data_IF_125100734575
#
_entry.id   IF_125100734575
#
_cell.length_a   1.000
_cell.length_b   1.000
_cell.length_c   1.000
_cell.angle_alpha   90.00
_cell.angle_beta   90.00
_cell.angle_gamma   90.00
#
_symmetry.space_group_name_H-M   'P 1'
#
loop_
_entity.id
_entity.type
_entity.pdbx_description
1 polymer ?
#
# COMPACT_ATOMS: atom_id res chain seq x y z
N UNK A 1 -3.09 -14.30 -3.49
CA UNK A 1 -3.87 -15.20 -4.78
C UNK A 1 -3.74 -14.10 -6.14
N UNK A 2 -2.49 -14.01 -6.87
CA UNK A 2 -2.86 -13.24 -8.21
C UNK A 2 -3.94 -13.35 -9.20
N UNK A 3 -4.85 -11.79 -8.85
CA UNK A 3 -6.02 -12.58 -9.94
C UNK A 3 -5.48 -12.62 -11.52
N UNK A 4 -6.18 -13.78 -11.64
CA UNK A 4 -5.69 -14.34 -12.97
C UNK A 4 -6.05 -13.85 -14.23
N UNK A 5 -6.91 -12.99 -14.36
CA UNK A 5 -7.49 -11.84 -15.36
C UNK A 5 -6.53 -10.64 -15.82
N UNK A 6 -5.90 -10.10 -14.14
CA UNK A 6 -5.63 -8.92 -14.31
C UNK A 6 -3.60 -8.72 -14.02
N UNK A 7 -3.19 -9.98 -13.62
CA UNK A 7 -1.91 -9.71 -13.42
C UNK A 7 -1.80 -8.87 -11.96
N UNK A 8 -2.65 -8.60 -11.26
CA UNK A 8 -2.65 -7.84 -9.94
C UNK A 8 -2.59 -8.29 -8.62
N UNK A 9 -1.86 -7.96 -7.71
CA UNK A 9 -0.70 -8.25 -6.44
C UNK A 9 -2.27 -8.04 -4.84
N UNK A 10 -2.63 -9.17 -4.78
CA UNK A 10 -3.87 -8.14 -3.94
C UNK A 10 -3.08 -8.17 -2.00
N UNK A 11 -4.01 -7.19 -1.88
CA UNK A 11 -3.02 -6.74 -0.15
C UNK A 11 -4.34 -5.89 0.26
N UNK A 12 -4.64 -6.76 1.62
CA UNK A 12 -5.80 -6.12 2.42
C UNK A 12 -5.17 -5.58 3.44
N UNK A 13 -5.59 -4.08 4.02
CA UNK A 13 -5.00 -3.53 5.14
C UNK A 13 -6.00 -3.01 6.07
N UNK A 14 -5.48 -3.49 7.58
CA UNK A 14 -6.31 -2.92 8.54
C UNK A 14 -5.52 -2.19 9.65
N UNK A 15 -6.09 -1.26 10.26
CA UNK A 15 -5.38 -0.67 11.42
C UNK A 15 -6.76 0.14 12.16
N UNK A 16 -6.83 -0.10 13.09
CA UNK A 16 -8.50 0.73 14.26
C UNK A 16 -9.56 0.07 13.04
N UNK A 17 -9.96 1.05 13.33
CA UNK A 17 -11.43 1.03 12.33
C UNK A 17 -11.34 1.35 10.61
N UNK A 18 -10.01 1.45 10.62
CA UNK A 18 -9.96 1.67 8.90
C UNK A 18 -9.66 0.39 8.18
N UNK A 19 -10.26 -0.14 7.19
CA UNK A 19 -9.87 -0.93 6.13
C UNK A 19 -9.54 -0.57 4.55
N UNK A 20 -8.33 -1.07 4.30
CA UNK A 20 -8.09 -0.70 3.11
C UNK A 20 -7.77 -1.79 2.26
N UNK A 21 -8.25 -1.82 0.66
CA UNK A 21 -8.27 -3.11 0.02
C UNK A 21 -6.74 -2.38 -1.02
N UNK A 22 -6.04 -2.85 -1.17
CA UNK A 22 -4.41 -2.43 -2.21
C UNK A 22 -4.59 -3.43 -3.09
N UNK A 23 -3.92 -3.17 -4.19
CA UNK A 23 -4.01 -3.83 -5.63
C UNK A 23 -2.52 -3.16 -5.91
N UNK A 24 -1.81 -4.24 -6.22
CA UNK A 24 -0.56 -3.66 -6.87
C UNK A 24 -0.49 -3.87 -8.41
N UNK A 25 -0.16 -3.07 -9.45
CA UNK A 25 0.75 -3.73 -10.76
C UNK A 25 1.82 -3.10 -10.91
N UNK A 26 3.07 -4.22 -11.66
CA UNK A 26 4.33 -3.52 -12.22
C UNK A 26 3.62 -2.55 -13.02
N UNK A 27 4.38 -1.33 -12.70
CA UNK A 27 4.33 -0.17 -13.70
C UNK A 27 4.95 0.90 -13.08
N UNK A 28 4.44 2.27 -13.08
CA UNK A 28 5.38 3.65 -13.06
C UNK A 28 5.14 4.32 -12.01
N UNK A 29 4.54 3.54 -10.99
CA UNK A 29 4.99 4.19 -9.12
C UNK A 29 3.81 5.12 -9.22
N UNK A 30 2.53 4.51 -9.85
CA UNK A 30 1.41 5.76 -9.64
C UNK A 30 0.42 5.45 -8.40
N UNK A 31 0.21 6.06 -7.71
CA UNK A 31 -0.32 5.49 -6.27
C UNK A 31 -1.87 6.55 -6.35
N UNK A 32 -2.95 6.13 -6.65
CA UNK A 32 -4.41 6.22 -6.42
C UNK A 32 -5.07 5.81 -5.42
N UNK A 33 -5.80 6.54 -4.50
CA UNK A 33 -6.59 6.46 -3.12
C UNK A 33 -8.16 6.75 -3.51
N UNK A 34 -8.86 5.89 -3.77
CA UNK A 34 -10.57 6.19 -3.70
C UNK A 34 -10.75 7.29 -5.05
N UNK A 35 -9.98 6.46 -6.27
CA UNK A 35 -10.08 7.34 -7.58
C UNK A 35 -9.38 8.93 -7.62
N UNK A 36 -8.98 9.01 -6.16
CA UNK A 36 -8.00 10.57 -6.34
C UNK A 36 -6.48 10.16 -6.40
N UNK A 37 -5.65 11.19 -6.53
CA UNK A 37 -4.34 11.41 -6.63
C UNK A 37 -3.99 11.10 -4.73
N UNK A 38 -2.94 10.65 -4.80
CA UNK A 38 -2.83 10.64 -3.14
C UNK A 38 -2.49 12.06 -1.99
N UNK A 39 -1.70 12.93 -3.11
CA UNK A 39 -1.72 13.79 -2.80
C UNK A 39 -3.00 14.90 -2.38
N UNK A 40 -4.11 14.78 -3.15
CA UNK A 40 -5.42 15.33 -3.07
C UNK A 40 -5.98 14.41 -1.46
N UNK A 41 -5.46 13.22 -1.50
CA UNK A 41 -6.35 13.05 -0.51
C UNK A 41 -5.14 12.99 0.94
N UNK A 42 -3.98 12.93 0.93
CA UNK A 42 -3.42 13.09 2.10
C UNK A 42 -2.62 14.11 1.63
N UNK A 43 -2.80 15.54 2.56
CA UNK A 43 -2.40 16.95 2.02
C UNK A 43 -1.06 16.17 3.02
N UNK A 44 -1.28 16.21 4.12
CA UNK A 44 -0.28 16.16 5.33
C UNK A 44 0.85 15.19 4.36
N UNK A 45 2.34 15.37 4.56
CA UNK A 45 3.54 14.99 4.01
C UNK A 45 3.95 13.61 4.91
N UNK A 46 4.03 13.92 6.26
CA UNK A 46 3.68 12.87 6.92
C UNK A 46 3.07 10.88 6.45
N UNK A 47 1.86 11.45 6.37
CA UNK A 47 0.67 10.53 6.19
C UNK A 47 1.41 9.86 4.41
N UNK A 48 2.11 10.32 3.54
CA UNK A 48 2.46 10.20 2.65
C UNK A 48 3.69 9.48 2.74
N UNK A 49 4.41 9.73 3.75
CA UNK A 49 5.87 9.10 4.51
C UNK A 49 5.36 7.40 4.49
N UNK A 50 3.93 7.95 5.86
CA UNK A 50 4.31 6.31 6.34
C UNK A 50 3.29 5.03 4.88
N UNK A 51 2.66 5.63 3.97
CA UNK A 51 2.27 5.12 2.62
C UNK A 51 3.57 4.46 2.06
N UNK A 52 4.36 5.27 2.11
CA UNK A 52 5.52 4.92 1.23
C UNK A 52 6.55 4.47 2.11
N UNK A 53 6.65 3.85 3.35
CA UNK A 53 7.55 3.50 3.69
C UNK A 53 7.73 1.92 3.51
N UNK A 54 6.66 0.92 3.17
CA UNK A 54 7.27 -0.78 2.52
C UNK A 54 7.64 -0.09 1.33
N UNK A 55 7.37 1.06 0.46
CA UNK A 55 8.54 0.70 -1.16
C UNK A 55 9.74 1.35 -0.63
N UNK A 56 10.08 2.49 0.42
CA UNK A 56 11.25 2.61 0.49
C UNK A 56 11.95 1.08 1.02
N UNK A 57 11.46 0.61 2.01
CA UNK A 57 12.10 -1.07 2.74
C UNK A 57 12.58 -1.94 1.51
N UNK A 58 11.73 -1.99 0.68
CA UNK A 58 11.68 -3.11 -0.38
C UNK A 58 12.28 -2.86 -1.51
N UNK A 59 13.21 -1.92 -1.98
CA UNK A 59 13.94 -0.53 -2.67
C UNK A 59 13.34 -0.86 -4.03
N UNK A 60 11.99 -0.88 -3.63
CA UNK A 60 11.17 -1.15 -5.02
C UNK A 60 9.97 0.38 -5.09
N UNK A 61 10.63 1.40 -4.63
CA UNK A 61 9.83 2.91 -4.98
C UNK A 61 10.06 2.97 -6.49
N UNK A 62 8.79 2.98 -7.13
CA UNK A 62 8.36 3.55 -8.54
C UNK A 62 8.46 2.44 -9.50
N UNK A 63 8.35 1.08 -8.76
CA UNK A 63 8.04 0.15 -9.76
C UNK A 63 6.79 -0.24 -10.19
N UNK A 64 6.06 0.24 -8.81
CA UNK A 64 4.80 -0.32 -8.93
C UNK A 64 3.59 0.42 -8.62
N UNK A 65 2.56 0.64 -9.55
CA UNK A 65 1.75 1.20 -9.65
C UNK A 65 0.27 0.63 -8.96
N UNK A 66 -0.17 1.72 -7.47
CA UNK A 66 -1.01 1.31 -6.34
C UNK A 66 -2.34 1.96 -6.95
N UNK A 67 -3.27 0.79 -6.83
CA UNK A 67 -4.72 0.96 -6.45
C UNK A 67 -5.61 0.53 -5.16
N UNK A 68 -5.91 1.67 -4.29
CA UNK A 68 -5.97 1.74 -3.17
C UNK A 68 -7.80 2.06 -2.74
N UNK A 69 -8.62 1.34 -2.78
CA UNK A 69 -9.80 1.85 -1.64
C UNK A 69 -10.03 1.72 -0.29
N UNK A 70 -9.94 2.96 0.36
CA UNK A 70 -10.25 2.39 2.14
C UNK A 70 -11.76 3.09 2.47
N UNK A 71 -12.12 2.85 3.69
CA UNK A 71 -13.19 2.93 4.03
C UNK A 71 -13.14 2.74 5.30
N UNK A 72 -13.70 3.47 6.44
CA UNK A 72 -13.94 3.59 7.62
C UNK A 72 -12.31 4.44 8.39
N UNK A 73 -12.48 4.79 9.38
CA UNK A 73 -11.26 5.66 10.65
C UNK A 73 -11.26 6.90 10.04
N UNK A 74 -10.25 7.55 10.44
CA UNK A 74 -9.72 8.36 10.19
C UNK A 74 -8.11 8.91 9.60
N UNK A 75 -8.27 10.08 8.79
CA UNK A 75 -6.79 10.32 7.72
C UNK A 75 -6.19 9.65 8.33
N UNK A 76 -5.23 9.44 9.29
CA UNK A 76 -4.37 8.98 10.48
C UNK A 76 -4.14 7.50 9.81
N UNK A 77 -5.39 6.94 10.46
CA UNK A 77 -5.70 5.53 10.57
C UNK A 77 -5.76 4.47 8.85
N UNK A 78 -6.35 5.21 7.99
CA UNK A 78 -5.97 4.92 6.79
C UNK A 78 -5.08 4.99 6.63
N UNK A 79 -4.07 6.08 6.62
CA UNK A 79 -2.45 6.14 5.67
C UNK A 79 -1.71 4.61 6.35
N UNK A 80 -2.05 4.33 7.66
CA UNK A 80 -1.06 2.96 8.25
C UNK A 80 -2.24 1.97 7.62
N UNK A 81 -3.32 2.00 7.58
CA UNK A 81 -4.11 0.49 7.24
C UNK A 81 -3.48 0.20 5.77
N UNK A 82 -3.32 1.13 4.58
CA UNK A 82 -2.88 1.30 3.14
C UNK A 82 -1.22 0.76 3.26
N UNK A 83 -0.29 1.45 3.87
CA UNK A 83 0.81 1.12 4.21
C UNK A 83 0.87 -0.24 4.84
N UNK A 84 0.08 -1.05 5.87
CA UNK A 84 -0.03 -2.46 5.83
C UNK A 84 -0.72 -3.64 4.66
N UNK A 85 -1.27 -3.01 4.07
CA UNK A 85 -2.33 -3.27 2.77
C UNK A 85 -1.19 -3.30 1.55
N UNK A 86 -0.11 -2.30 1.43
CA UNK A 86 0.78 -2.43 0.30
C UNK A 86 1.95 -3.84 0.76
N UNK A 87 2.63 -3.76 1.75
CA UNK A 87 3.24 -5.10 2.68
C UNK A 87 3.15 -6.13 2.54
N UNK A 88 1.60 -6.21 2.86
CA UNK A 88 0.84 -7.76 2.39
C UNK A 88 0.89 -8.01 0.69
N UNK A 89 0.64 -6.88 0.28
CA UNK A 89 0.62 -7.21 -1.41
C UNK A 89 1.61 -7.34 -2.12
N UNK A 90 3.44 -6.53 -1.81
CA UNK A 90 4.96 -7.03 -1.31
C UNK A 90 4.70 -8.50 -1.57
N UNK A 91 4.71 -9.09 -0.31
CA UNK A 91 4.88 -10.26 0.05
C UNK A 91 4.09 -11.35 -0.88
N UNK A 92 3.52 -11.35 -1.70
CA UNK A 92 2.84 -11.78 -2.31
C UNK A 92 3.71 -11.76 -4.15
N UNK A 93 4.56 -10.83 -3.90
CA UNK A 93 5.00 -10.73 -5.35
C UNK A 93 6.64 -10.94 -4.74
N UNK A 94 6.81 -11.25 -3.71
CA UNK A 94 8.57 -11.60 -3.33
C UNK A 94 8.34 -11.73 -1.91
N UNK A 95 8.57 -12.85 -1.63
CA UNK A 95 8.18 -13.84 -0.56
C UNK A 95 9.46 -13.30 0.32
N UNK A 96 10.60 -12.89 0.07
CA UNK A 96 11.63 -12.78 0.42
C UNK A 96 11.85 -11.46 1.45
N UNK A 97 11.42 -10.87 1.23
CA UNK A 97 10.85 -9.05 1.88
C UNK A 97 10.68 -9.39 2.78
N UNK A 98 9.99 -10.89 4.01
CA UNK A 98 9.33 -10.86 5.00
C UNK A 98 10.08 -10.70 5.54
N UNK A 99 11.81 -10.93 6.07
CA UNK A 99 12.08 -10.92 7.24
C UNK A 99 12.52 -8.36 7.48
N UNK A 100 12.04 -8.24 5.97
CA UNK A 100 12.58 -6.53 5.90
C UNK A 100 11.38 -5.74 6.82
N UNK A 101 10.17 -6.48 6.00
CA UNK A 101 9.42 -6.01 5.85
C UNK A 101 8.86 -5.79 7.85
N UNK A 102 8.97 -7.30 8.23
CA UNK A 102 8.60 -7.58 9.62
C UNK A 102 9.65 -6.35 10.52
N UNK A 103 10.62 -6.16 9.86
CA UNK A 103 11.50 -5.55 11.05
C UNK A 103 11.34 -3.98 11.36
N UNK A 104 10.24 -3.33 9.73
CA UNK A 104 10.24 -2.49 9.62
C UNK A 104 8.24 -1.82 10.70
N UNK A 105 7.71 -3.31 11.63
CA UNK A 105 6.96 -3.11 11.99
C UNK A 105 5.25 -3.27 11.06
N UNK A 106 5.62 -3.25 9.67
CA UNK A 106 4.82 -3.67 8.59
C UNK A 106 4.45 -4.96 8.20
#
# INVERSE_FOLDING_TARGET
>A
MQDAITGEFLGTGRRKCATARVRIKPGNGKITVNRRAIEHYFPVEEHRMIINGPFVASENSEKFDVRVNVQGGGIAGQANAISLGISRALLEYDAELRPTLKAEGL
#
